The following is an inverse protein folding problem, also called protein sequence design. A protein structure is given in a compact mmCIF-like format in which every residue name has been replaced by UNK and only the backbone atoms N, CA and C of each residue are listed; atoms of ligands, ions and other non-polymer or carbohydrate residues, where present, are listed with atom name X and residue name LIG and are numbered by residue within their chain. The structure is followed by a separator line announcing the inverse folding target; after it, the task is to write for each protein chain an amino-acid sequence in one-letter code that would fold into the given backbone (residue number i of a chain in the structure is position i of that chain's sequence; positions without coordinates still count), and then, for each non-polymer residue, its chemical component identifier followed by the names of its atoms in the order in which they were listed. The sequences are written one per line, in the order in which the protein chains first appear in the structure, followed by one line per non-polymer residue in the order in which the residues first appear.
data_IF_976577081357
#
_entry.id   IF_976577081357
#
_cell.length_a   1.000
_cell.length_b   1.000
_cell.length_c   1.000
_cell.angle_alpha   90.00
_cell.angle_beta   90.00
_cell.angle_gamma   90.00
#
_symmetry.space_group_name_H-M   'P 1'
#
loop_
_entity.id
_entity.type
_entity.pdbx_description
1 polymer ?
#
# COMPACT_ATOMS: atom_id res chain seq x y z
N UNK A 1 4.59 12.69 10.02
CA UNK A 1 3.84 11.87 11.19
C UNK A 1 3.19 10.59 9.74
N UNK A 2 3.24 9.18 9.89
CA UNK A 2 2.70 8.01 9.20
C UNK A 2 1.42 7.88 9.69
N UNK A 3 -0.01 8.40 10.27
CA UNK A 3 -1.17 8.22 10.57
C UNK A 3 -2.01 7.81 9.68
N UNK A 4 -2.05 7.86 8.03
CA UNK A 4 -3.07 7.60 7.22
C UNK A 4 -2.58 5.95 6.77
N UNK A 5 -1.41 5.99 6.85
CA UNK A 5 -0.54 4.50 6.48
C UNK A 5 -0.82 3.33 7.56
N UNK A 6 -0.48 4.28 8.85
CA UNK A 6 -0.68 3.32 9.81
C UNK A 6 -2.48 2.81 10.38
N UNK A 7 -3.24 4.02 10.07
CA UNK A 7 -4.45 3.51 10.07
C UNK A 7 -5.04 2.47 8.82
N UNK A 8 -4.15 2.23 7.81
CA UNK A 8 -4.38 1.83 6.44
C UNK A 8 -4.31 0.00 6.95
N UNK A 9 -2.88 0.38 7.21
CA UNK A 9 -2.18 -1.12 8.20
C UNK A 9 -3.04 -1.88 9.09
N UNK A 10 -3.92 -0.97 9.83
CA UNK A 10 -4.92 -1.05 10.88
C UNK A 10 -5.74 -1.71 10.26
N UNK A 11 -6.42 -0.98 9.46
CA UNK A 11 -7.88 -1.57 8.84
C UNK A 11 -7.95 -3.04 8.04
N UNK A 12 -6.35 -3.03 6.96
CA UNK A 12 -6.33 -4.44 6.49
C UNK A 12 -6.25 -5.58 7.42
N UNK A 13 -5.29 -4.62 8.84
CA UNK A 13 -5.25 -6.30 9.72
C UNK A 13 -6.30 -6.57 10.27
N UNK A 14 -7.53 -5.58 10.67
CA UNK A 14 -8.82 -5.82 11.06
C UNK A 14 -10.17 -6.34 9.66
N UNK A 15 -9.60 -6.90 9.04
CA UNK A 15 -10.56 -7.11 7.43
C UNK A 15 -10.02 -8.83 7.08
N UNK A 16 -8.28 -8.80 7.35
CA UNK A 16 -7.74 -9.77 7.00
C UNK A 16 -6.86 -10.48 8.55
N UNK A 17 -7.25 -10.59 9.34
CA UNK A 17 -6.61 -11.16 10.38
C UNK A 17 -5.79 -12.51 10.37
N UNK A 18 -6.18 -13.53 9.62
CA UNK A 18 -5.85 -14.71 9.34
C UNK A 18 -4.84 -14.60 8.38
N UNK A 19 -4.75 -13.84 7.35
CA UNK A 19 -3.73 -13.49 6.12
C UNK A 19 -2.55 -12.59 6.52
N UNK A 20 -2.48 -11.98 7.94
CA UNK A 20 -1.39 -10.55 7.87
C UNK A 20 -0.38 -11.77 8.01
N UNK A 21 0.47 -10.98 7.49
CA UNK A 21 1.92 -11.48 8.08
C UNK A 21 2.86 -12.74 7.15
N UNK A 22 1.51 -13.91 6.25
CA UNK A 22 2.27 -15.03 6.00
C UNK A 22 3.02 -14.96 4.88
N UNK A 23 3.64 -13.36 4.43
CA UNK A 23 4.75 -13.31 3.28
C UNK A 23 3.66 -13.90 2.00
N UNK A 24 4.51 -13.77 0.80
CA UNK A 24 3.72 -14.17 0.00
C UNK A 24 1.80 -14.84 0.27
N UNK A 25 1.88 -15.73 0.47
CA UNK A 25 1.16 -16.41 0.69
C UNK A 25 -0.45 -15.86 1.57
N UNK A 26 0.33 -14.79 1.96
CA UNK A 26 -0.80 -13.79 3.19
C UNK A 26 -1.11 -12.86 2.32
N UNK A 27 -1.07 -11.54 3.28
CA UNK A 27 -1.50 -10.44 3.01
C UNK A 27 0.11 -9.45 3.77
N UNK A 28 0.86 -9.05 3.23
CA UNK A 28 1.62 -8.24 3.42
C UNK A 28 1.98 -7.03 2.47
N UNK A 29 2.04 -5.73 3.14
CA UNK A 29 2.08 -4.23 3.04
C UNK A 29 3.66 -3.73 2.80
N UNK A 30 4.49 -3.63 2.00
CA UNK A 30 5.25 -2.09 2.09
C UNK A 30 5.10 -1.29 1.30
N UNK A 31 5.52 0.40 1.92
CA UNK A 31 5.54 1.34 1.64
C UNK A 31 6.92 1.63 0.78
N UNK A 32 7.02 2.48 0.05
CA UNK A 32 8.19 2.71 -0.44
C UNK A 32 8.55 4.40 -0.92
N UNK A 33 9.66 5.19 -0.93
CA UNK A 33 9.32 6.09 -1.32
C UNK A 33 10.13 7.00 -2.07
N UNK A 34 10.94 7.83 -3.29
CA UNK A 34 10.98 8.23 -4.10
C UNK A 34 12.49 7.31 -4.19
N UNK A 35 12.79 7.04 -3.16
CA UNK A 35 14.73 6.41 -3.56
C UNK A 35 14.97 4.92 -3.23
N UNK A 36 13.03 4.75 -4.08
CA UNK A 36 12.85 3.19 -3.56
C UNK A 36 13.26 2.38 -2.11
N UNK A 37 13.44 3.21 -1.51
CA UNK A 37 13.54 2.56 -0.08
C UNK A 37 12.13 2.10 0.55
N UNK A 38 11.84 0.75 1.06
CA UNK A 38 11.29 -0.13 1.72
C UNK A 38 10.84 -0.03 3.17
N UNK A 39 9.86 0.66 3.18
CA UNK A 39 9.31 0.51 4.28
C UNK A 39 8.19 -0.81 4.80
N UNK A 40 8.54 -1.66 5.74
CA UNK A 40 7.55 -2.95 6.22
C UNK A 40 6.42 -2.06 7.17
N UNK A 41 5.42 -1.94 7.02
CA UNK A 41 4.00 -1.30 7.65
C UNK A 41 4.13 0.14 8.12
N UNK A 42 4.84 0.82 7.06
CA UNK A 42 5.27 2.24 7.71
C UNK A 42 6.02 2.40 9.06
N UNK A 43 7.23 1.39 9.46
CA UNK A 43 7.54 1.96 10.91
C UNK A 43 8.82 3.29 9.87
N UNK A 44 9.00 4.28 10.90
CA UNK A 44 9.99 5.33 10.90
C UNK A 44 9.88 5.95 8.82
N UNK A 45 8.57 5.64 8.63
CA UNK A 45 8.08 6.27 7.01
C UNK A 45 7.76 7.70 7.65
N UNK A 46 8.32 8.65 6.71
CA UNK A 46 7.72 9.75 6.62
C UNK A 46 6.63 10.28 5.32
N UNK A 47 5.23 10.11 5.50
CA UNK A 47 4.08 9.65 4.59
C UNK A 47 3.87 10.88 3.57
N UNK A 48 4.62 11.80 3.58
CA UNK A 48 4.77 13.21 2.51
C UNK A 48 5.46 12.69 1.41
N UNK A 49 6.23 11.66 1.69
CA UNK A 49 7.09 11.08 0.33
C UNK A 49 7.18 10.19 0.09
N UNK A 50 5.85 9.72 0.41
CA UNK A 50 5.21 8.12 -0.34
C UNK A 50 5.03 8.00 -1.80
N UNK A 51 6.46 7.26 -2.30
CA UNK A 51 6.07 7.59 -4.25
C UNK A 51 4.68 5.73 -4.41
N UNK A 52 4.53 4.78 -3.46
CA UNK A 52 4.06 3.99 -3.53
C UNK A 52 3.74 2.76 -2.63
N UNK A 53 2.77 1.99 -2.96
CA UNK A 53 2.67 0.86 -2.02
C UNK A 53 2.58 -0.72 -2.67
N UNK A 54 3.18 -1.50 -2.05
CA UNK A 54 3.59 -3.12 -2.33
C UNK A 54 2.67 -3.56 -2.16
N UNK A 55 2.21 -4.23 -2.47
CA UNK A 55 0.39 -5.49 -1.34
C UNK A 55 1.27 -6.98 -2.46
N UNK A 56 1.76 -8.02 -1.27
CA UNK A 56 1.29 -9.41 -1.85
C UNK A 56 0.01 -9.82 -1.20
N UNK A 57 -0.32 -10.63 -1.75
CA UNK A 57 -2.19 -11.28 -1.28
C UNK A 57 -2.31 -12.36 -1.98
N UNK A 58 -1.86 -13.81 -1.59
CA UNK A 58 -2.20 -15.14 -2.08
C UNK A 58 -0.96 -15.02 -3.69
N UNK A 59 0.25 -15.53 -3.20
CA UNK A 59 0.75 -15.26 -4.57
C UNK A 59 0.61 -14.40 -5.47
N UNK A 60 -0.19 -13.36 -5.46
CA UNK A 60 -0.44 -12.23 -6.24
C UNK A 60 0.31 -10.41 -5.58
N UNK A 61 1.07 -10.18 -6.69
CA UNK A 61 1.60 -8.85 -6.05
C UNK A 61 1.30 -7.47 -6.88
N UNK A 62 0.64 -6.33 -6.16
CA UNK A 62 0.01 -5.51 -6.93
C UNK A 62 0.96 -4.28 -6.39
N UNK A 63 1.23 -3.35 -7.42
CA UNK A 63 2.13 -2.61 -6.85
C UNK A 63 1.24 -1.17 -7.62
N UNK A 64 1.01 0.11 -6.15
CA UNK A 64 0.15 0.97 -6.37
C UNK A 64 1.31 1.94 -6.37
N UNK A 65 1.84 2.87 -7.36
CA UNK A 65 2.81 4.11 -7.30
C UNK A 65 2.13 5.62 -7.83
N UNK A 66 2.32 6.47 -7.62
CA UNK A 66 2.37 7.67 -8.21
C UNK A 66 3.31 7.64 -9.37
N UNK A 67 2.49 8.29 -10.53
CA UNK A 67 3.14 8.31 -12.04
C UNK A 67 4.31 9.36 -11.99
N UNK A 68 3.69 10.30 -11.33
CA UNK A 68 4.77 11.35 -11.30
C UNK A 68 4.31 12.25 -10.06
N UNK A 69 5.44 12.53 -8.96
CA UNK A 69 5.53 13.71 -8.16
C UNK A 69 4.52 14.60 -7.40
N UNK A 70 3.98 15.81 -8.94
CA UNK A 70 2.87 16.45 -8.74
C UNK A 70 1.50 16.33 -8.63
N UNK A 71 1.14 14.97 -9.07
CA UNK A 71 0.06 14.20 -9.91
C UNK A 71 -0.39 13.38 -8.78
N UNK A 72 -1.70 13.42 -8.72
CA UNK A 72 -2.65 12.83 -7.80
C UNK A 72 -3.11 11.09 -8.70
N UNK A 73 -1.98 10.89 -9.53
CA UNK A 73 -2.62 9.93 -10.67
C UNK A 73 -1.81 8.74 -10.46
N UNK A 74 -2.24 7.81 -9.76
CA UNK A 74 -1.54 6.36 -9.48
C UNK A 74 -1.80 5.49 -10.81
N UNK A 75 -0.26 4.54 -10.69
CA UNK A 75 -0.22 3.57 -11.60
C UNK A 75 -0.35 2.40 -11.21
N UNK A 76 -1.18 1.54 -11.46
CA UNK A 76 -1.48 -0.20 -10.72
C UNK A 76 -0.94 -1.14 -11.64
N UNK A 77 0.16 -1.85 -11.17
CA UNK A 77 1.02 -3.42 -11.90
C UNK A 77 0.62 -4.33 -11.33
N UNK A 78 0.12 -5.47 -11.74
CA UNK A 78 -0.33 -6.60 -11.27
C UNK A 78 0.50 -7.50 -11.55
N UNK A 79 0.74 -8.84 -10.98
CA UNK A 79 1.49 -9.88 -11.17
C UNK A 79 0.63 -10.60 -12.30
N UNK A 80 -0.78 -10.71 -11.82
CA UNK A 80 -1.52 -12.18 -12.52
C UNK A 80 -3.27 -11.43 -12.52
N UNK A 81 -3.94 -12.14 -12.50
CA UNK A 81 -5.39 -11.96 -12.35
C UNK A 81 -5.53 -11.33 -10.86
N UNK A 82 -6.55 -10.41 -11.25
CA UNK A 82 -6.93 -9.79 -9.69
C UNK A 82 -8.60 -10.25 -9.66
N UNK A 83 -8.83 -10.81 -8.37
CA UNK A 83 -9.68 -11.48 -7.71
C UNK A 83 -10.54 -10.37 -6.66
N UNK A 84 -11.57 -10.43 -6.15
CA UNK A 84 -12.47 -9.19 -5.57
C UNK A 84 -11.62 -9.12 -4.25
N UNK A 85 -11.34 -10.02 -3.62
CA UNK A 85 -10.32 -9.73 -2.29
C UNK A 85 -8.85 -8.86 -2.55
N UNK A 86 -8.25 -8.83 -3.90
CA UNK A 86 -7.54 -7.72 -4.10
C UNK A 86 -8.18 -6.61 -4.34
N UNK A 87 -9.50 -6.59 -5.18
CA UNK A 87 -10.14 -5.40 -5.10
C UNK A 87 -10.90 -4.47 -4.01
N UNK A 88 -10.88 -5.09 -3.04
CA UNK A 88 -11.55 -4.76 -2.04
C UNK A 88 -10.45 -4.34 -0.99
N UNK A 89 -8.49 -4.81 -0.85
CA UNK A 89 -7.47 -4.64 -0.57
C UNK A 89 -7.26 -3.14 -1.04
N UNK A 90 -7.33 -3.06 -2.66
CA UNK A 90 -6.91 -2.06 -3.42
C UNK A 90 -7.72 -0.82 -2.87
N UNK A 91 -9.04 -1.08 -2.71
CA UNK A 91 -9.91 0.35 -2.06
C UNK A 91 -9.31 0.68 -0.81
N UNK A 92 -9.07 -0.12 0.51
CA UNK A 92 -8.98 0.14 1.57
C UNK A 92 -7.50 1.04 1.33
N UNK A 93 -7.02 0.54 0.58
CA UNK A 93 -5.41 1.46 0.17
C UNK A 93 -5.45 2.34 -0.20
N UNK A 94 -6.31 2.65 -1.29
CA UNK A 94 -6.93 4.38 -2.32
C UNK A 94 -7.92 5.17 -1.02
N UNK A 95 -8.26 4.25 0.45
CA UNK A 95 -9.30 5.71 0.70
C UNK A 95 -8.39 5.98 2.02
N UNK A 96 -7.31 5.75 2.26
CA UNK A 96 -5.89 6.57 2.99
C UNK A 96 -5.54 6.93 1.94
N UNK A 97 -4.83 6.65 1.25
CA UNK A 97 -3.59 7.40 0.15
C UNK A 97 -4.44 8.53 0.06
N UNK A 98 -5.95 8.90 -0.29
CA UNK A 98 -6.36 9.98 -0.95
C UNK A 98 -6.52 11.02 -0.08
N UNK A 99 -5.76 10.96 1.72
CA UNK A 99 -5.57 11.63 2.77
C UNK A 99 -4.58 12.14 3.16
N UNK A 100 -3.15 11.50 2.41
CA UNK A 100 -2.08 12.35 2.15
C UNK A 100 -1.73 13.54 1.55
N UNK A 101 -1.13 14.11 2.27
CA UNK A 101 -0.66 15.46 1.70
C UNK A 101 0.54 15.44 1.76
N UNK A 102 0.68 15.55 0.11
CA UNK A 102 2.13 15.04 -0.46
C UNK A 102 3.04 16.05 -0.52
N UNK A 103 4.41 16.40 -0.52
CA UNK A 103 5.28 16.70 -0.79
C UNK A 103 5.14 17.30 -2.03
N UNK A 104 4.97 18.61 -2.40
CA UNK A 104 5.47 19.41 -3.27
C UNK A 104 6.91 19.84 -3.49
#
# INVERSE_FOLDING_TARGET
MNTNIENMVKELKENYPENWGIGKAGLDIDAFDLDEQYFKESNNFEEKYLQGICIYYKEISVDIYRKYVDSNDYKIEVSDFINKDILNIIDIVFNHLKKIEFAS
#
